data_IF_889093162081
#
_entry.id   IF_889093162081
#
_cell.length_a   1.000
_cell.length_b   1.000
_cell.length_c   1.000
_cell.angle_alpha   90.00
_cell.angle_beta   90.00
_cell.angle_gamma   90.00
#
_symmetry.space_group_name_H-M   'P 1'
#
loop_
_entity.id
_entity.type
_entity.pdbx_description
1 polymer ?
#
# COMPACT_ATOMS: atom_id res chain seq x y z
N UNK A 1 33.92 0.81 6.68
CA UNK A 1 33.31 -0.56 6.62
C UNK A 1 31.65 -0.43 6.42
N UNK A 2 31.43 -0.99 5.61
CA UNK A 2 30.14 -0.88 4.84
C UNK A 2 28.73 -1.89 5.91
N UNK A 3 28.55 -1.25 6.77
CA UNK A 3 27.54 -1.28 7.54
C UNK A 3 26.04 -2.17 6.89
N UNK A 4 25.12 -3.27 7.64
CA UNK A 4 24.02 -3.45 6.89
C UNK A 4 23.12 -2.40 6.89
N UNK A 5 22.85 -1.80 5.55
CA UNK A 5 21.77 -0.83 5.31
C UNK A 5 20.37 -1.44 4.52
N UNK A 6 19.40 -1.16 4.67
CA UNK A 6 17.86 -1.43 3.77
C UNK A 6 18.32 -0.57 2.06
N UNK A 7 17.76 -1.58 1.35
CA UNK A 7 17.46 -0.86 -0.12
C UNK A 7 16.31 -1.40 -0.60
N UNK A 8 16.07 -0.61 -1.51
CA UNK A 8 14.58 -1.20 -2.10
C UNK A 8 14.99 -1.73 -3.67
N UNK A 9 14.01 -3.11 -3.37
CA UNK A 9 14.51 -4.35 -4.26
C UNK A 9 13.46 -4.43 -5.43
N UNK A 10 13.22 -3.86 -6.46
CA UNK A 10 12.41 -4.27 -7.68
C UNK A 10 12.45 -5.53 -8.03
N UNK A 11 10.70 -6.18 -8.44
CA UNK A 11 10.98 -7.89 -8.68
C UNK A 11 10.03 -7.42 -9.77
N UNK A 12 9.91 -8.72 -10.19
CA UNK A 12 8.94 -9.08 -11.56
C UNK A 12 7.67 -9.33 -10.67
N UNK A 13 6.57 -8.88 -11.62
CA UNK A 13 5.05 -9.20 -10.93
C UNK A 13 4.98 -10.80 -10.71
N UNK A 14 4.35 -10.55 -9.28
CA UNK A 14 3.94 -11.99 -8.52
C UNK A 14 5.43 -12.32 -7.81
N UNK A 15 6.43 -12.00 -8.11
CA UNK A 15 7.10 -12.69 -7.56
C UNK A 15 8.07 -12.28 -6.27
N UNK A 16 7.50 -11.18 -5.50
CA UNK A 16 8.19 -10.66 -4.37
C UNK A 16 8.32 -11.50 -3.16
N UNK A 17 7.15 -12.39 -2.95
CA UNK A 17 7.31 -13.51 -1.88
C UNK A 17 8.18 -14.60 -2.07
N UNK A 18 8.45 -14.44 -3.50
CA UNK A 18 9.43 -16.13 -4.28
C UNK A 18 10.96 -15.41 -3.91
N UNK A 19 10.73 -14.13 -4.01
CA UNK A 19 12.46 -13.24 -3.99
C UNK A 19 12.89 -12.76 -2.42
N UNK A 20 11.56 -12.92 -1.78
CA UNK A 20 11.77 -12.93 -0.32
C UNK A 20 12.52 -13.98 0.58
N UNK A 21 11.45 -15.03 0.28
CA UNK A 21 12.22 -16.37 0.47
C UNK A 21 13.54 -16.90 0.00
N UNK A 22 13.80 -16.68 -1.05
CA UNK A 22 15.32 -16.50 -1.32
C UNK A 22 16.59 -15.95 -0.83
N UNK A 23 15.64 -14.78 -0.35
CA UNK A 23 16.75 -13.77 0.13
C UNK A 23 17.01 -14.57 1.04
N UNK A 24 16.25 -14.47 2.06
CA UNK A 24 15.83 -15.00 3.26
C UNK A 24 16.68 -16.19 3.49
N UNK A 25 16.56 -17.15 2.97
CA UNK A 25 17.36 -18.55 2.66
C UNK A 25 19.33 -18.29 2.57
N UNK A 26 19.72 -17.05 1.86
CA UNK A 26 20.84 -16.93 1.81
C UNK A 26 21.32 -15.85 3.01
N UNK A 27 20.74 -15.64 4.10
CA UNK A 27 20.73 -14.83 5.21
C UNK A 27 20.22 -13.05 5.62
N UNK A 28 19.89 -13.25 4.37
CA UNK A 28 19.52 -11.57 4.25
C UNK A 28 18.14 -11.35 4.52
N UNK A 29 17.92 -9.86 5.75
CA UNK A 29 16.93 -9.80 6.32
C UNK A 29 16.07 -9.26 4.96
N UNK A 30 14.69 -9.49 4.78
CA UNK A 30 13.89 -8.84 4.08
C UNK A 30 12.67 -8.31 4.50
N UNK A 31 12.29 -7.10 4.21
CA UNK A 31 10.94 -6.82 5.24
C UNK A 31 9.67 -6.15 3.73
N UNK A 32 8.90 -7.06 3.76
CA UNK A 32 7.92 -7.26 2.66
C UNK A 32 6.47 -6.63 3.11
N UNK A 33 6.36 -5.34 3.36
CA UNK A 33 4.69 -4.82 4.22
C UNK A 33 4.02 -4.81 3.49
N UNK A 34 2.76 -5.77 3.95
CA UNK A 34 1.59 -5.71 3.57
C UNK A 34 0.82 -5.56 3.97
N UNK A 35 -0.78 -5.17 3.66
CA UNK A 35 -1.80 -4.57 3.75
C UNK A 35 -3.18 -5.91 3.55
N UNK A 36 -4.02 -5.72 4.41
CA UNK A 36 -5.29 -6.73 4.53
C UNK A 36 -6.71 -5.70 3.51
N UNK A 37 -6.67 -6.28 2.26
CA UNK A 37 -8.28 -5.44 1.84
C UNK A 37 -9.26 -6.55 1.89
N UNK A 38 -10.27 -6.00 1.93
CA UNK A 38 -11.19 -6.49 1.37
C UNK A 38 -11.72 -6.47 -0.42
N UNK A 39 -11.96 -7.88 -0.88
CA UNK A 39 -12.13 -7.84 -2.25
C UNK A 39 -13.24 -9.14 -2.72
N UNK A 40 -14.08 -8.43 -3.44
CA UNK A 40 -15.23 -9.35 -4.10
C UNK A 40 -14.67 -10.15 -4.63
N UNK A 41 -14.61 -11.71 -4.53
CA UNK A 41 -14.11 -12.96 -5.58
C UNK A 41 -15.97 -13.74 -5.39
N UNK A 42 -16.31 -13.85 -6.41
CA UNK A 42 -17.56 -14.83 -7.21
C UNK A 42 -18.07 -14.57 -6.19
N UNK A 43 -18.72 -12.96 -5.92
CA UNK A 43 -19.27 -12.81 -5.17
C UNK A 43 -19.72 -12.63 -3.85
N UNK A 44 -18.71 -12.95 -3.25
CA UNK A 44 -18.01 -12.96 -1.99
C UNK A 44 -17.34 -11.89 -1.07
N UNK A 45 -17.50 -11.10 0.03
CA UNK A 45 -16.42 -10.88 0.37
C UNK A 45 -15.26 -11.40 0.61
N UNK A 46 -14.22 -11.19 0.39
CA UNK A 46 -12.69 -12.07 0.88
C UNK A 46 -11.89 -11.01 1.46
N UNK A 47 -10.90 -11.56 2.97
CA UNK A 47 -9.90 -10.68 2.58
C UNK A 47 -8.94 -11.07 2.28
N UNK A 48 -7.97 -10.10 1.16
CA UNK A 48 -7.12 -10.69 0.37
C UNK A 48 -5.61 -9.92 1.31
N UNK A 49 -4.68 -10.74 0.98
CA UNK A 49 -3.43 -9.60 1.45
C UNK A 49 -2.52 -9.09 -0.07
N UNK A 50 -1.82 -7.60 0.54
CA UNK A 50 -1.83 -7.14 -0.47
C UNK A 50 -0.08 -6.21 -0.01
N UNK A 51 0.56 -5.81 -1.41
CA UNK A 51 1.56 -5.50 -1.19
C UNK A 51 1.66 -4.01 -0.58
N UNK A 52 1.71 -3.37 -0.11
CA UNK A 52 2.17 -2.28 0.38
C UNK A 52 2.51 -1.50 -1.01
N UNK A 53 3.86 -1.94 -1.36
CA UNK A 53 4.13 -1.13 -2.32
C UNK A 53 4.47 -2.28 -3.13
N UNK A 54 3.53 -2.53 -5.09
CA UNK A 54 3.79 -3.49 -5.41
C UNK A 54 4.89 -3.44 -6.32
N UNK A 55 5.41 -4.91 -6.16
CA UNK A 55 6.68 -5.19 -7.07
C UNK A 55 7.97 -4.39 -6.30
N UNK A 56 7.92 -3.83 -5.27
CA UNK A 56 8.97 -3.17 -4.24
C UNK A 56 9.10 -4.56 -2.92
N UNK A 57 9.88 -4.92 -2.89
CA UNK A 57 10.73 -5.43 -1.16
C UNK A 57 11.78 -4.78 -0.86
N UNK A 58 12.06 -4.54 0.53
CA UNK A 58 13.46 -4.21 1.24
C UNK A 58 14.11 -4.90 1.32
N UNK A 59 15.37 -4.96 1.35
CA UNK A 59 16.37 -6.16 1.84
C UNK A 59 17.56 -5.68 2.66
N UNK A 60 18.35 -6.00 3.36
CA UNK A 60 18.90 -5.28 4.45
C UNK A 60 20.43 -6.00 4.29
N UNK A 61 21.21 -5.50 4.05
CA UNK A 61 22.94 -6.29 3.44
C UNK A 61 23.96 -5.09 3.36
N UNK A 62 25.11 -5.53 3.32
CA UNK A 62 25.98 -5.04 3.18
C UNK A 62 26.41 -5.02 1.25
N UNK A 63 26.81 -4.32 0.50
CA UNK A 63 26.75 -4.11 -0.51
C UNK A 63 27.97 -5.11 -0.81
N UNK A 64 28.92 -4.35 -0.25
CA UNK A 64 30.36 -5.18 -0.53
C UNK A 64 30.45 -6.82 -0.59
N UNK A 65 29.48 -7.40 0.21
CA UNK A 65 29.18 -8.44 0.28
C UNK A 65 28.29 -9.24 -0.15
N UNK A 66 27.27 -8.83 -0.53
CA UNK A 66 25.87 -9.64 -1.14
C UNK A 66 25.40 -8.92 -2.44
N UNK A 67 25.86 -7.59 -2.89
CA UNK A 67 25.16 -7.00 -3.80
C UNK A 67 25.29 -7.76 -5.12
N UNK A 68 25.78 -8.49 -5.82
CA UNK A 68 25.43 -9.29 -6.77
C UNK A 68 24.75 -10.50 -6.48
N UNK A 69 24.43 -11.30 -5.50
CA UNK A 69 23.83 -12.27 -4.77
C UNK A 69 21.74 -11.34 -4.40
N UNK A 70 21.56 -10.27 -4.55
CA UNK A 70 20.69 -9.60 -4.20
C UNK A 70 20.33 -9.43 -6.19
N UNK A 71 21.60 -9.09 -6.66
CA UNK A 71 20.98 -8.27 -7.86
C UNK A 71 20.39 -9.65 -8.85
N UNK A 72 21.51 -10.26 -9.09
CA UNK A 72 20.98 -11.67 -9.58
C UNK A 72 20.57 -12.61 -9.34
N UNK A 73 19.85 -12.49 -7.84
CA UNK A 73 18.96 -12.79 -7.71
C UNK A 73 16.98 -13.40 -8.54
N UNK A 74 17.00 -14.63 -8.90
CA UNK A 74 15.74 -15.26 -9.32
C UNK A 74 14.16 -14.28 -8.67
N UNK A 75 14.18 -13.36 -9.75
CA UNK A 75 12.81 -13.03 -9.59
C UNK A 75 12.98 -10.88 -9.70
N UNK A 76 14.61 -10.69 -8.91
CA UNK A 76 14.89 -9.35 -9.00
C UNK A 76 14.69 -8.77 -10.17
N UNK A 77 14.45 -7.62 -10.59
CA UNK A 77 15.39 -6.69 -11.37
C UNK A 77 15.96 -5.87 -11.32
N UNK A 78 15.66 -5.27 -10.52
CA UNK A 78 17.24 -4.34 -9.77
C UNK A 78 17.06 -3.60 -8.32
N UNK A 79 18.06 -3.16 -7.81
CA UNK A 79 18.17 -2.71 -6.70
C UNK A 79 17.95 -1.07 -6.94
N UNK A 80 17.44 -0.38 -6.61
CA UNK A 80 16.93 0.64 -6.54
C UNK A 80 18.17 1.94 -6.15
N UNK A 81 18.18 3.05 -6.84
CA UNK A 81 19.32 4.10 -7.18
C UNK A 81 19.47 4.54 -8.27
N UNK A 82 20.59 5.10 -8.55
CA UNK A 82 21.02 6.00 -9.30
C UNK A 82 22.20 4.94 -10.49
N UNK A 83 21.60 4.53 -11.72
CA UNK A 83 22.01 3.84 -12.66
C UNK A 83 22.32 2.57 -12.04
N UNK A 84 24.27 2.10 -12.11
CA UNK A 84 24.38 1.14 -11.08
C UNK A 84 25.06 0.93 -9.47
N UNK A 85 24.66 2.04 -8.89
CA UNK A 85 25.02 2.76 -7.42
C UNK A 85 23.19 2.66 -6.79
N UNK A 86 23.19 1.65 -6.45
CA UNK A 86 22.08 1.76 -5.43
C UNK A 86 22.35 2.40 -4.10
N UNK A 87 20.91 3.21 -3.74
CA UNK A 87 20.84 4.09 -2.70
C UNK A 87 19.94 3.50 -2.13
N UNK A 88 21.00 3.58 -0.51
CA UNK A 88 20.34 3.02 0.93
C UNK A 88 18.53 4.17 1.27
N UNK A 89 17.58 3.20 2.03
CA UNK A 89 16.26 3.46 2.62
C UNK A 89 16.63 4.11 3.66
N UNK A 90 16.60 5.24 4.48
CA UNK A 90 16.82 5.56 5.91
C UNK A 90 16.02 3.89 6.56
N UNK A 91 16.82 4.11 7.93
CA UNK A 91 16.20 3.35 8.66
C UNK A 91 14.74 3.46 9.44
N UNK A 92 14.64 4.85 9.91
CA UNK A 92 13.32 5.59 10.19
C UNK A 92 12.09 5.54 9.66
N UNK A 93 12.39 5.37 7.90
CA UNK A 93 11.64 5.03 7.15
C UNK A 93 10.80 3.43 7.18
N UNK A 94 11.65 2.80 7.04
CA UNK A 94 11.07 1.13 7.76
C UNK A 94 10.45 0.96 9.30
N UNK A 95 11.36 1.74 9.69
CA UNK A 95 10.64 1.75 11.34
C UNK A 95 9.12 2.74 11.39
N UNK A 96 9.19 3.69 10.63
CA UNK A 96 7.49 4.42 10.09
C UNK A 96 6.58 3.57 10.01
N UNK A 97 7.10 2.32 8.49
CA UNK A 97 6.05 1.47 8.36
C UNK A 97 5.74 0.88 9.32
N UNK A 98 6.66 0.04 10.02
CA UNK A 98 6.60 -0.96 11.33
C UNK A 98 5.74 -0.81 12.15
N UNK A 99 5.52 0.38 12.54
CA UNK A 99 5.15 1.07 13.71
C UNK A 99 3.57 0.92 13.41
N UNK A 100 3.07 0.46 11.56
CA UNK A 100 1.74 0.97 11.88
C UNK A 100 1.32 -0.40 11.32
N UNK A 101 2.05 -1.45 11.73
CA UNK A 101 1.83 -3.16 11.36
C UNK A 101 0.89 -3.23 12.70
N UNK A 102 -0.37 -4.28 12.73
CA UNK A 102 -1.36 -4.35 13.84
C UNK A 102 -0.88 -6.19 12.80
N UNK A 103 -0.44 -7.42 14.01
CA UNK A 103 -0.86 -8.48 13.87
C UNK A 103 0.16 -9.36 12.19
N UNK A 104 1.17 -8.10 11.80
CA UNK A 104 2.12 -8.53 11.29
C UNK A 104 1.23 -7.64 9.68
N UNK A 105 0.57 -7.29 9.69
CA UNK A 105 0.02 -6.41 8.25
C UNK A 105 -0.29 -5.00 8.60
N UNK A 106 0.47 -3.88 7.62
CA UNK A 106 -0.06 -2.49 7.55
C UNK A 106 -1.46 -2.09 7.86
N UNK A 107 -1.87 -1.47 8.85
CA UNK A 107 -2.97 -1.07 8.87
C UNK A 107 -3.33 0.31 8.08
N UNK A 108 -4.35 0.39 7.12
CA UNK A 108 -4.47 1.25 6.57
C UNK A 108 -6.16 2.08 7.07
N UNK A 109 -6.59 3.20 7.47
CA UNK A 109 -7.29 3.44 8.18
C UNK A 109 -7.65 4.43 7.09
N UNK A 110 -9.28 4.02 6.49
CA UNK A 110 -9.97 4.70 5.77
C UNK A 110 -9.63 5.76 6.70
N UNK A 111 -10.27 7.22 5.58
CA UNK A 111 -10.25 8.59 6.47
C UNK A 111 -11.43 8.82 7.25
N UNK A 112 -11.72 9.01 8.04
CA UNK A 112 -12.87 9.33 8.75
C UNK A 112 -13.76 10.94 9.00
N UNK A 113 -14.69 10.87 8.30
CA UNK A 113 -15.88 12.30 7.80
C UNK A 113 -16.81 12.19 9.03
N UNK A 114 -17.06 13.86 8.84
CA UNK A 114 -18.55 14.44 10.08
C UNK A 114 -19.57 14.39 9.09
N UNK A 115 -20.52 14.39 9.66
CA UNK A 115 -21.53 14.35 8.77
C UNK A 115 -21.78 15.72 8.37
N UNK A 116 -21.95 15.99 7.43
CA UNK A 116 -22.01 17.86 7.02
C UNK A 116 -21.23 18.63 6.66
N UNK A 117 -19.76 17.28 6.54
CA UNK A 117 -18.20 17.42 5.76
C UNK A 117 -18.29 17.60 4.46
N UNK A 118 -17.67 18.21 3.45
CA UNK A 118 -17.52 18.40 2.18
C UNK A 118 -16.28 17.34 1.51
N UNK A 119 -17.27 16.62 0.66
CA UNK A 119 -16.04 15.73 0.65
C UNK A 119 -15.97 15.40 -1.27
N UNK A 120 -15.00 15.11 -1.62
CA UNK A 120 -14.89 14.58 -3.16
C UNK A 120 -15.13 12.86 -3.25
N UNK A 121 -15.04 12.79 -4.73
CA UNK A 121 -14.78 11.34 -4.84
C UNK A 121 -13.66 11.29 -5.82
N UNK A 122 -12.33 10.30 -5.55
CA UNK A 122 -10.88 10.62 -6.12
C UNK A 122 -10.75 9.36 -6.69
N UNK A 123 -11.76 8.55 -6.97
CA UNK A 123 -11.31 7.43 -7.51
C UNK A 123 -12.93 6.35 -7.99
N UNK A 124 -12.57 5.67 -9.07
CA UNK A 124 -13.62 4.72 -9.88
C UNK A 124 -15.18 5.98 -10.64
N UNK A 125 -15.77 5.48 -10.99
CA UNK A 125 -16.98 6.01 -12.42
C UNK A 125 -17.56 7.59 -12.29
N UNK A 126 -17.21 7.70 -10.65
CA UNK A 126 -17.91 9.25 -10.13
C UNK A 126 -16.59 9.99 -9.71
N UNK A 127 -15.60 9.82 -10.27
CA UNK A 127 -14.47 10.59 -9.71
C UNK A 127 -14.46 11.76 -10.42
N UNK A 128 -13.78 12.76 -9.55
CA UNK A 128 -14.32 14.40 -9.39
C UNK A 128 -15.27 14.91 -9.23
N UNK A 129 -16.69 13.75 -8.83
CA UNK A 129 -17.76 14.38 -8.50
C UNK A 129 -18.19 14.71 -6.51
N UNK A 130 -18.05 15.94 -6.35
CA UNK A 130 -18.36 16.12 -4.57
C UNK A 130 -19.95 16.66 -4.07
N UNK A 131 -19.68 16.38 -2.60
CA UNK A 131 -21.01 15.72 -2.49
C UNK A 131 -20.71 16.39 -0.96
N UNK A 132 -21.87 15.90 0.05
CA UNK A 132 -21.47 16.33 1.71
C UNK A 132 -21.73 14.93 2.23
N UNK A 133 -20.50 14.43 3.01
CA UNK A 133 -20.71 13.26 3.90
C UNK A 133 -21.77 13.22 4.63
N UNK A 134 -22.67 12.34 4.56
CA UNK A 134 -24.25 12.04 5.35
C UNK A 134 -23.71 11.21 7.02
N UNK A 135 -23.59 10.42 6.46
CA UNK A 135 -23.25 8.91 7.55
C UNK A 135 -22.61 7.81 7.10
N UNK A 136 -22.37 6.96 7.58
CA UNK A 136 -21.62 6.04 7.77
C UNK A 136 -23.05 4.92 7.50
N UNK A 137 -22.67 3.62 7.08
CA UNK A 137 -24.12 2.29 6.88
C UNK A 137 -23.14 1.44 7.69
N UNK A 138 -24.30 0.77 8.82
CA UNK A 138 -23.85 0.34 9.52
C UNK A 138 -23.18 -1.33 9.22
N UNK A 139 -22.10 -1.82 9.64
CA UNK A 139 -21.34 -2.74 9.71
C UNK A 139 -20.75 -2.69 8.12
N UNK A 140 -20.35 -1.92 7.27
CA UNK A 140 -20.36 -1.67 5.83
C UNK A 140 -19.16 -0.54 5.89
N UNK A 141 -17.74 -0.54 5.41
CA UNK A 141 -17.03 0.64 4.79
C UNK A 141 -17.62 1.65 3.71
N UNK A 142 -18.98 1.28 3.56
CA UNK A 142 -19.86 1.95 2.68
C UNK A 142 -20.24 3.39 3.78
N UNK A 143 -20.65 4.57 3.07
CA UNK A 143 -20.94 5.84 3.56
C UNK A 143 -22.26 6.17 2.67
N UNK A 144 -23.09 7.35 3.27
CA UNK A 144 -24.00 7.77 2.08
C UNK A 144 -23.65 9.09 2.53
N UNK A 145 -23.41 10.11 0.47
CA UNK A 145 -23.11 11.19 0.14
C UNK A 145 -24.15 11.96 -0.29
N UNK A 146 -24.50 13.14 -0.51
CA UNK A 146 -25.31 14.09 -0.99
C UNK A 146 -23.78 14.21 -1.93
N UNK A 147 -25.03 13.80 -2.85
CA UNK A 147 -24.32 14.81 -4.19
C UNK A 147 -24.81 15.74 -4.61
N UNK A 148 -24.13 17.11 -4.96
CA UNK A 148 -24.35 18.02 -5.53
C UNK A 148 -24.76 18.35 -6.97
N UNK A 149 -25.75 17.63 -7.57
CA UNK A 149 -26.06 17.76 -8.55
C UNK A 149 -26.89 18.68 -9.13
N UNK A 150 -26.73 19.57 -9.98
CA UNK A 150 -26.73 20.84 -10.69
C UNK A 150 -28.13 21.50 -10.13
N UNK A 151 -29.45 20.58 -10.01
CA UNK A 151 -30.57 20.97 -9.50
C UNK A 151 -31.47 20.91 -8.03
N UNK A 152 -30.78 19.63 -7.78
CA UNK A 152 -30.83 18.95 -6.55
C UNK A 152 -30.06 17.59 -5.94
N UNK A 153 -30.06 17.56 -4.81
CA UNK A 153 -29.13 16.58 -4.08
C UNK A 153 -29.55 14.76 -4.19
N UNK A 154 -28.78 14.19 -4.91
CA UNK A 154 -29.12 12.83 -4.66
C UNK A 154 -28.11 12.30 -3.95
N UNK A 155 -28.95 10.99 -2.86
CA UNK A 155 -28.02 10.31 -2.03
C UNK A 155 -27.60 9.28 -2.81
N UNK A 156 -26.26 8.98 -2.63
CA UNK A 156 -25.14 8.12 -3.17
C UNK A 156 -24.60 7.04 -2.25
N UNK A 157 -24.82 5.32 -1.84
CA UNK A 157 -24.08 4.78 -1.46
C UNK A 157 -22.67 4.48 -1.86
N UNK A 158 -21.54 4.82 -1.29
CA UNK A 158 -20.34 4.94 -1.83
C UNK A 158 -18.99 3.97 -0.75
N UNK A 159 -18.05 3.06 -1.20
CA UNK A 159 -17.02 2.88 -0.59
C UNK A 159 -16.45 4.19 -0.18
N UNK A 160 -16.06 4.17 1.40
CA UNK A 160 -15.47 4.92 2.38
C UNK A 160 -14.25 5.88 1.28
N UNK A 161 -13.70 4.28 1.28
CA UNK A 161 -12.04 4.37 0.01
C UNK A 161 -11.87 5.78 -0.85
N UNK A 162 -12.92 5.54 -1.68
CA UNK A 162 -13.02 6.53 -2.91
C UNK A 162 -13.40 7.98 -2.41
N UNK A 163 -13.71 8.24 -1.17
CA UNK A 163 -13.49 9.93 -0.74
C UNK A 163 -12.48 10.29 -0.47
N UNK A 164 -12.52 12.14 -0.32
CA UNK A 164 -11.22 12.62 -0.10
C UNK A 164 -11.97 14.00 0.81
N UNK A 165 -10.79 14.53 1.75
CA UNK A 165 -12.10 15.44 1.91
C UNK A 165 -11.66 16.76 0.80
N UNK A 166 -12.90 17.83 0.26
CA UNK A 166 -12.30 18.46 -0.81
C UNK A 166 -12.19 20.21 -0.11
N UNK A 167 -11.12 20.63 -0.91
CA UNK A 167 -10.99 21.69 -0.49
C UNK A 167 -12.06 23.05 -0.58
#
# INVERSE_FOLDING_TARGET
>A
MNGLLWYAIYTKPHKADYVEMNLNRIGIEVYNPKYRAKKLIRGRPQVVKKQLFPNYIFGRFSLDESYRNVKYARGVVRIVGNSDTPIPVDDEIIETIRSHEDEGYIVIKPPEFRAGERVEIHDGPLAGVRGIFERELRDSERVIILLNAISYSARVEIDRGLLRRAE
#
